data_IF_012109757154
#
_entry.id   IF_012109757154
#
_cell.length_a   1.000
_cell.length_b   1.000
_cell.length_c   1.000
_cell.angle_alpha   90.00
_cell.angle_beta   90.00
_cell.angle_gamma   90.00
#
_symmetry.space_group_name_H-M   'P 1'
#
loop_
_entity.id
_entity.type
_entity.pdbx_description
1 polymer ?
#
# COMPACT_ATOMS: atom_id res chain seq x y z
N UNK A 1 0.53 -18.08 -2.65
CA UNK A 1 -0.30 -17.92 -1.57
C UNK A 1 -1.03 -17.47 -3.29
N UNK A 2 -2.28 -18.53 -2.56
CA UNK A 2 -3.66 -18.49 -3.76
C UNK A 2 -4.33 -17.46 -3.60
N UNK A 3 -5.50 -16.75 -4.14
CA UNK A 3 -5.92 -15.50 -3.99
C UNK A 3 -6.99 -15.66 -2.97
N UNK A 4 -7.46 -16.76 -3.09
CA UNK A 4 -8.52 -16.69 -1.71
C UNK A 4 -7.54 -16.44 -0.54
N UNK A 5 -6.78 -16.82 -0.55
CA UNK A 5 -5.87 -16.71 0.94
C UNK A 5 -5.71 -14.99 0.97
N UNK A 6 -5.42 -14.39 -0.89
CA UNK A 6 -5.29 -12.51 -0.16
C UNK A 6 -6.25 -12.68 -0.15
N UNK A 7 -7.98 -12.72 -0.49
CA UNK A 7 -8.57 -12.35 0.16
C UNK A 7 -9.18 -12.08 1.38
N UNK A 8 -8.61 -13.02 1.96
CA UNK A 8 -8.95 -13.80 3.26
C UNK A 8 -8.44 -12.65 4.06
N UNK A 9 -7.05 -12.56 3.56
CA UNK A 9 -5.79 -11.21 4.85
C UNK A 9 -6.82 -9.52 4.57
N UNK A 10 -7.36 -9.43 3.46
CA UNK A 10 -7.51 -8.37 3.30
C UNK A 10 -9.20 -8.04 4.02
N UNK A 11 -10.06 -8.93 3.98
CA UNK A 11 -11.34 -9.36 4.72
C UNK A 11 -11.26 -8.85 6.17
N UNK A 12 -10.37 -9.10 6.65
CA UNK A 12 -10.06 -8.96 8.33
C UNK A 12 -9.82 -7.81 8.25
N UNK A 13 -9.21 -6.77 7.29
CA UNK A 13 -9.26 -5.31 7.38
C UNK A 13 -10.07 -4.10 7.27
N UNK A 14 -9.63 -2.61 7.92
CA UNK A 14 -10.15 -1.65 7.54
C UNK A 14 -10.56 -1.23 6.07
N UNK A 15 -11.78 -0.60 5.58
CA UNK A 15 -11.64 -0.50 4.27
C UNK A 15 -12.26 0.89 4.58
N UNK A 16 -11.48 1.63 3.62
CA UNK A 16 -11.84 2.96 3.05
C UNK A 16 -12.28 3.41 1.59
N UNK A 17 -13.41 3.73 1.60
CA UNK A 17 -13.57 4.23 0.05
C UNK A 17 -13.11 5.39 -0.50
N UNK A 18 -12.34 5.73 -1.54
CA UNK A 18 -12.03 7.09 -1.98
C UNK A 18 -12.65 7.60 -3.31
N UNK A 19 -12.68 8.60 -3.38
CA UNK A 19 -13.45 9.28 -4.52
C UNK A 19 -12.86 8.00 -5.97
N UNK A 20 -13.44 7.97 -7.45
CA UNK A 20 -12.95 7.73 -8.32
C UNK A 20 -13.32 5.62 -8.55
N UNK A 21 -13.53 5.31 -7.24
CA UNK A 21 -13.69 3.64 -7.06
C UNK A 21 -13.23 3.42 -6.50
N UNK A 22 -11.72 4.00 -6.05
CA UNK A 22 -10.97 3.46 -5.15
C UNK A 22 -10.61 2.48 -4.01
N UNK A 23 -9.98 1.88 -3.52
CA UNK A 23 -10.51 0.92 -1.89
C UNK A 23 -9.48 1.14 -1.99
N UNK A 24 -9.49 1.39 -0.29
CA UNK A 24 -8.15 1.32 0.79
C UNK A 24 -8.15 0.39 1.66
N UNK A 25 -7.53 -0.86 1.74
CA UNK A 25 -7.84 -1.14 3.00
C UNK A 25 -6.43 -0.55 3.98
N UNK A 26 -6.56 -0.88 5.18
CA UNK A 26 -5.86 -0.39 6.42
C UNK A 26 -5.54 -1.47 7.12
N UNK A 27 -4.02 -1.57 7.17
CA UNK A 27 -2.64 -2.61 8.10
C UNK A 27 -2.71 -1.58 9.65
N UNK A 28 -3.65 -1.40 10.76
CA UNK A 28 -3.05 -0.90 11.35
C UNK A 28 -2.60 -1.99 12.49
N UNK A 29 -3.04 -3.16 12.47
CA UNK A 29 -2.31 -4.19 13.80
C UNK A 29 -0.67 -4.21 13.26
N UNK A 30 0.43 -4.36 14.22
CA UNK A 30 1.60 -4.58 14.17
C UNK A 30 2.14 -6.07 12.68
N UNK A 31 0.99 -7.38 13.25
CA UNK A 31 1.12 -8.51 12.29
C UNK A 31 0.46 -7.61 11.06
N UNK A 32 0.08 -6.93 10.70
CA UNK A 32 -0.74 -6.52 9.60
C UNK A 32 0.07 -5.46 8.82
N UNK A 33 0.72 -4.86 9.68
CA UNK A 33 1.73 -3.93 9.03
C UNK A 33 2.98 -4.33 8.77
N UNK A 34 3.11 -5.74 8.89
CA UNK A 34 4.98 -6.52 8.89
C UNK A 34 4.74 -7.01 7.64
N UNK A 35 3.36 -7.77 7.16
CA UNK A 35 3.32 -8.63 6.06
C UNK A 35 2.99 -7.57 4.67
N UNK A 36 2.32 -6.51 4.76
CA UNK A 36 1.92 -5.82 3.76
C UNK A 36 1.40 -6.51 2.85
N UNK A 37 2.03 -6.65 1.96
CA UNK A 37 1.65 -7.33 0.44
C UNK A 37 2.19 -8.43 0.13
N UNK A 38 2.99 -8.98 0.96
CA UNK A 38 4.20 -9.98 1.18
C UNK A 38 3.58 -11.71 0.47
N UNK A 39 3.82 -11.74 -0.45
CA UNK A 39 3.60 -13.29 -0.82
C UNK A 39 2.26 -13.69 -1.17
N UNK A 40 1.65 -11.77 -1.44
CA UNK A 40 0.13 -12.19 -2.02
C UNK A 40 0.16 -11.94 -3.84
N UNK A 41 -1.07 -12.64 -4.45
CA UNK A 41 -1.41 -12.49 -5.63
C UNK A 41 -1.18 -10.84 -5.72
N UNK A 42 -1.46 -10.38 -6.84
CA UNK A 42 -1.35 -9.15 -7.12
C UNK A 42 -2.94 -8.19 -6.44
N UNK A 43 -3.28 -7.50 -6.48
CA UNK A 43 -4.75 -6.77 -6.01
C UNK A 43 -5.42 -6.79 -6.97
N UNK A 44 -6.56 -6.62 -6.91
CA UNK A 44 -7.49 -6.28 -8.08
C UNK A 44 -7.09 -4.76 -8.56
N UNK A 45 -7.51 -4.31 -9.88
CA UNK A 45 -7.55 -2.92 -10.18
C UNK A 45 -8.26 -2.20 -8.98
N UNK A 46 -7.69 -1.07 -8.59
CA UNK A 46 -8.46 -0.15 -8.02
C UNK A 46 -8.23 -0.33 -6.23
N UNK A 47 -7.12 -1.10 -5.97
CA UNK A 47 -6.92 -1.68 -4.70
C UNK A 47 -5.78 -1.33 -3.93
N UNK A 48 -5.48 -0.58 -2.98
CA UNK A 48 -4.50 -1.05 -2.39
C UNK A 48 -4.42 -1.39 -0.75
N UNK A 49 -3.05 -1.29 -0.12
CA UNK A 49 -2.72 -1.26 1.57
C UNK A 49 -2.39 -0.31 1.75
N UNK A 50 -3.07 0.44 2.96
CA UNK A 50 -2.07 1.45 3.80
C UNK A 50 -1.70 1.10 4.75
N UNK A 51 -0.56 1.26 5.10
CA UNK A 51 0.28 0.55 6.38
C UNK A 51 0.61 1.68 7.08
N UNK A 52 -0.02 1.81 8.03
CA UNK A 52 -0.20 3.05 9.25
C UNK A 52 1.30 2.96 10.18
N UNK A 53 1.83 4.41 10.34
CA UNK A 53 2.92 3.93 11.28
C UNK A 53 4.26 3.94 10.89
N UNK A 54 4.51 4.15 9.79
CA UNK A 54 5.16 3.10 8.45
C UNK A 54 5.84 4.52 8.03
N UNK A 55 7.79 4.40 7.78
CA UNK A 55 7.93 5.34 7.02
C UNK A 55 9.26 4.61 6.24
N UNK A 56 9.26 3.15 6.31
CA UNK A 56 10.14 2.47 5.77
C UNK A 56 10.31 1.14 5.53
N UNK A 57 9.83 0.78 4.56
CA UNK A 57 9.60 -0.58 3.64
C UNK A 57 10.67 -1.70 3.00
N UNK A 58 10.64 -2.97 2.98
CA UNK A 58 11.50 -3.55 1.92
C UNK A 58 10.02 -4.30 1.46
N UNK A 59 10.27 -4.79 0.03
CA UNK A 59 10.21 -5.60 -0.84
C UNK A 59 10.21 -7.11 -0.85
N UNK A 60 10.69 -7.34 0.08
CA UNK A 60 11.47 -9.22 0.09
C UNK A 60 10.14 -9.97 0.33
N UNK A 61 9.95 -10.87 -0.19
CA UNK A 61 9.22 -11.58 -0.14
C UNK A 61 7.71 -11.24 -1.22
N UNK A 62 7.81 -10.20 -1.90
CA UNK A 62 6.87 -9.76 -2.70
C UNK A 62 7.00 -10.17 -4.34
N UNK A 63 5.75 -10.58 -4.89
CA UNK A 63 5.74 -11.15 -6.00
C UNK A 63 5.26 -10.44 -7.55
N UNK A 64 5.44 -8.87 -6.83
CA UNK A 64 5.11 -8.35 -8.74
C UNK A 64 5.67 -6.94 -7.66
N UNK A 65 5.89 -5.87 -8.92
CA UNK A 65 6.33 -4.83 -8.06
C UNK A 65 5.09 -3.73 -7.55
N UNK A 66 5.38 -2.42 -6.95
CA UNK A 66 5.00 -1.67 -6.56
C UNK A 66 4.96 -0.71 -6.75
N UNK A 67 3.78 0.42 -6.81
CA UNK A 67 3.82 1.35 -6.29
C UNK A 67 3.46 1.78 -4.94
N UNK A 68 4.61 2.53 -4.31
CA UNK A 68 4.13 3.13 -3.44
C UNK A 68 4.47 4.49 -3.10
N UNK A 69 3.27 4.85 -1.99
CA UNK A 69 2.74 5.95 -2.38
C UNK A 69 2.71 6.90 -0.53
N UNK A 70 3.75 7.59 -0.55
CA UNK A 70 4.33 7.71 0.88
C UNK A 70 3.29 9.60 1.70
N UNK A 71 2.90 9.28 2.55
CA UNK A 71 1.94 10.23 3.18
C UNK A 71 2.56 10.74 4.55
N UNK A 72 2.01 11.96 4.93
CA UNK A 72 2.63 12.38 5.49
C UNK A 72 1.34 12.54 6.97
N UNK A 73 1.98 12.91 7.88
CA UNK A 73 1.39 12.90 9.57
C UNK A 73 -0.36 13.30 9.21
N UNK A 74 -0.39 14.31 8.31
CA UNK A 74 -1.15 15.31 8.14
C UNK A 74 -2.66 14.69 6.88
N UNK A 75 -1.82 13.45 6.18
CA UNK A 75 -2.39 12.73 4.69
C UNK A 75 -1.83 13.14 3.25
N UNK A 76 -1.25 15.00 3.69
CA UNK A 76 -0.55 15.05 2.09
C UNK A 76 0.82 14.01 1.70
N UNK A 77 0.60 13.92 0.19
CA UNK A 77 1.03 13.04 -0.06
C UNK A 77 2.77 13.51 -0.48
N UNK A 78 3.71 12.81 0.03
CA UNK A 78 5.18 13.12 0.07
C UNK A 78 6.36 12.81 -1.12
N UNK A 79 5.97 11.65 -1.91
CA UNK A 79 6.72 10.90 -2.57
C UNK A 79 5.74 9.67 -3.24
N UNK A 80 6.07 9.70 -4.28
CA UNK A 80 5.48 8.21 -5.02
C UNK A 80 6.93 7.38 -6.00
N UNK A 81 6.88 6.59 -5.51
CA UNK A 81 7.91 5.81 -6.12
C UNK A 81 7.36 4.84 -6.76
N UNK A 82 7.44 4.82 -8.27
CA UNK A 82 6.60 4.01 -9.40
C UNK A 82 7.68 2.39 -9.54
N UNK A 83 7.02 1.40 -9.54
CA UNK A 83 7.53 -0.04 -10.05
C UNK A 83 8.33 -0.54 -9.32
N UNK A 84 8.34 -0.61 -8.05
CA UNK A 84 9.43 -0.95 -7.05
C UNK A 84 9.73 -2.69 -7.07
N UNK A 85 10.64 -3.11 -7.91
CA UNK A 85 10.93 -4.27 -7.85
C UNK A 85 11.10 -4.88 -6.38
N UNK A 86 10.64 -6.65 -6.44
CA UNK A 86 10.76 -7.27 -5.57
C UNK A 86 12.53 -7.08 -5.04
N UNK A 87 12.77 -7.61 -3.60
CA UNK A 87 14.43 -7.32 -3.29
C UNK A 87 14.55 -5.82 -2.70
N UNK A 88 14.48 -4.71 -2.65
CA UNK A 88 14.20 -3.80 -2.24
C UNK A 88 14.25 -3.01 -0.77
N UNK A 89 14.52 -1.97 -0.42
CA UNK A 89 13.91 -1.48 0.70
C UNK A 89 14.31 -0.03 0.11
N UNK A 90 13.22 1.02 0.88
CA UNK A 90 12.58 2.36 0.61
C UNK A 90 12.42 2.84 1.77
N UNK A 91 13.09 4.42 1.90
CA UNK A 91 12.79 5.03 3.21
C UNK A 91 12.02 6.31 2.84
N UNK A 92 11.14 6.62 3.35
CA UNK A 92 11.04 8.04 3.30
C UNK A 92 10.74 8.93 5.06
N UNK A 93 11.50 9.48 5.50
CA UNK A 93 11.66 10.24 6.54
C UNK A 93 10.49 10.38 7.15
N UNK A 94 10.00 11.45 6.00
CA UNK A 94 8.89 12.46 6.71
C UNK A 94 7.20 11.79 6.90
N UNK A 95 7.38 10.37 6.33
CA UNK A 95 6.55 9.77 5.89
C UNK A 95 5.92 9.62 7.58
N UNK A 96 4.22 9.31 7.14
CA UNK A 96 3.64 8.29 8.67
C UNK A 96 2.89 7.20 8.17
N UNK A 97 2.55 6.57 6.77
CA UNK A 97 2.06 6.01 6.82
C UNK A 97 2.50 5.79 4.89
N UNK A 98 2.29 4.63 4.41
CA UNK A 98 2.81 4.35 3.03
C UNK A 98 1.42 3.70 2.42
N UNK A 99 0.91 3.64 1.05
CA UNK A 99 0.19 2.86 0.27
C UNK A 99 0.63 1.97 -0.43
N UNK A 100 0.97 1.02 -0.38
CA UNK A 100 1.11 -0.20 -1.64
C UNK A 100 0.24 -0.74 -2.25
N UNK A 101 0.29 -0.61 -3.31
CA UNK A 101 -0.32 -0.98 -4.62
C UNK A 101 0.06 -1.87 -6.07
N UNK A 102 -0.35 -2.46 -7.05
CA UNK A 102 0.39 -2.67 -7.73
C UNK A 102 0.88 -1.60 -8.75
N UNK A 103 2.45 -1.81 -9.45
CA UNK A 103 2.91 -1.00 -10.22
C UNK A 103 2.21 -0.32 -11.12
N UNK A 104 1.57 0.98 -11.78
CA UNK A 104 1.06 2.02 -12.41
C UNK A 104 -0.31 2.15 -11.99
N UNK A 105 -0.61 1.76 -10.44
CA UNK A 105 -1.89 2.60 -9.98
C UNK A 105 -1.36 3.39 -9.00
N UNK A 106 -0.30 4.09 -8.43
CA UNK A 106 0.00 4.77 -7.23
C UNK A 106 -0.47 6.21 -7.84
N UNK A 107 -0.25 6.69 -8.81
CA UNK A 107 -0.67 7.83 -9.11
C UNK A 107 -2.16 7.96 -9.03
N UNK A 108 -3.09 7.15 -9.36
CA UNK A 108 -4.20 7.20 -9.02
C UNK A 108 -4.51 7.56 -7.69
N UNK A 109 -3.98 6.73 -6.60
CA UNK A 109 -4.31 6.48 -5.18
C UNK A 109 -3.67 7.89 -4.63
N UNK A 110 -2.60 8.49 -5.23
CA UNK A 110 -2.02 9.94 -4.77
C UNK A 110 -3.10 10.83 -5.20
N UNK A 111 -3.71 10.65 -6.26
CA UNK A 111 -4.36 11.73 -6.65
C UNK A 111 -5.39 11.57 -5.72
N UNK A 112 -6.18 10.80 -5.51
CA UNK A 112 -7.30 10.56 -4.55
C UNK A 112 -6.64 11.15 -3.53
N UNK A 113 -5.67 10.65 -2.50
CA UNK A 113 -5.49 10.96 -1.57
C UNK A 113 -5.14 12.60 -0.84
N UNK A 114 -4.64 13.00 -1.77
CA UNK A 114 -3.77 14.72 -1.62
C UNK A 114 -4.86 15.41 -1.60
N UNK A 115 -4.82 16.07 -0.38
CA UNK A 115 -5.83 17.26 -0.05
C UNK A 115 -6.87 16.84 0.43
N UNK A 116 -7.02 15.27 0.90
CA UNK A 116 -8.25 14.84 1.78
C UNK A 116 -8.24 15.78 2.95
#
# INVERSE_FOLDING_TARGET
MSDEDSERRLAGLEVTQLESGLTLHVARAFRERRRGLAKMTPLPPGHALRILKCNSIHTFGMRFALDLVWLARDGRVLRVDHAVAPRRMKLCVRARSVVETVAGEGDAFATALDGL
#
